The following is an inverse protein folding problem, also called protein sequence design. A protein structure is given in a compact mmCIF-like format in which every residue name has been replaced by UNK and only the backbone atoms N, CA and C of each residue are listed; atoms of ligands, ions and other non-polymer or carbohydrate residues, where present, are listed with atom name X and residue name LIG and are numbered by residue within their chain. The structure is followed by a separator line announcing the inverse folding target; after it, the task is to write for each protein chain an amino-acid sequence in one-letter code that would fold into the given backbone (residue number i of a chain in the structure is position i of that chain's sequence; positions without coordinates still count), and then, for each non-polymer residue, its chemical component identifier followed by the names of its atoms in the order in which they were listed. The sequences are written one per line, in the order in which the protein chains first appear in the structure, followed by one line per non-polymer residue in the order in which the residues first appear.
data_IF_504994837147
#
_entry.id   IF_504994837147
#
_cell.length_a   1.000
_cell.length_b   1.000
_cell.length_c   1.000
_cell.angle_alpha   90.00
_cell.angle_beta   90.00
_cell.angle_gamma   90.00
#
_symmetry.space_group_name_H-M   'P 1'
#
loop_
_entity.id
_entity.type
_entity.pdbx_description
1 polymer ?
#
# COMPACT_ATOMS: atom_id res chain seq x y z
N UNK A 1 -6.31 -15.62 35.53
CA UNK A 1 -6.72 -14.83 35.01
C UNK A 1 -5.62 -13.67 33.44
N UNK A 2 -5.01 -14.01 32.64
CA UNK A 2 -4.66 -13.50 31.98
C UNK A 2 -5.27 -12.21 31.57
N UNK A 3 -4.83 -10.99 31.83
CA UNK A 3 -4.78 -9.57 31.08
C UNK A 3 -4.81 -9.82 30.31
N UNK A 4 -5.98 -9.82 29.58
CA UNK A 4 -6.35 -9.04 27.99
C UNK A 4 -5.56 -7.56 27.89
N UNK A 5 -3.98 -8.06 27.40
CA UNK A 5 -3.94 -6.33 26.84
C UNK A 5 -4.44 -6.07 25.92
N UNK A 6 -5.13 -4.87 25.73
CA UNK A 6 -5.69 -4.14 24.58
C UNK A 6 -4.58 -3.25 24.56
N UNK A 7 -3.67 -3.94 23.72
CA UNK A 7 -2.60 -2.60 23.07
C UNK A 7 -3.56 -1.84 22.03
N UNK A 8 -3.56 -0.51 22.14
CA UNK A 8 -4.17 -0.11 21.02
C UNK A 8 -3.05 0.06 19.82
N UNK A 9 -4.01 -0.01 18.81
CA UNK A 9 -3.30 0.07 17.49
C UNK A 9 -1.83 1.15 17.40
N UNK A 10 -2.04 1.77 17.71
CA UNK A 10 -1.23 2.68 17.97
C UNK A 10 0.65 2.80 18.56
N UNK A 11 0.38 1.70 19.84
CA UNK A 11 1.50 1.65 20.22
C UNK A 11 2.20 0.22 20.01
N UNK A 12 1.50 -0.22 19.00
CA UNK A 12 2.01 -1.91 18.18
C UNK A 12 2.48 -1.55 16.62
N UNK A 13 2.67 0.48 16.38
CA UNK A 13 3.20 0.56 15.18
C UNK A 13 4.72 0.95 15.90
N UNK A 14 5.15 0.70 16.59
CA UNK A 14 6.95 0.95 17.27
C UNK A 14 8.16 0.50 16.05
N UNK A 15 7.93 0.18 14.77
CA UNK A 15 9.00 0.11 14.24
C UNK A 15 8.81 1.01 12.99
N UNK A 16 10.29 1.91 12.98
CA UNK A 16 9.85 3.46 11.89
C UNK A 16 9.65 2.69 10.76
N UNK A 17 9.96 1.30 9.84
CA UNK A 17 10.30 0.30 8.88
C UNK A 17 8.10 0.71 8.18
N UNK A 18 7.15 -0.05 9.28
CA UNK A 18 6.41 0.03 9.19
C UNK A 18 5.02 1.57 9.26
N UNK A 19 6.12 2.06 10.05
CA UNK A 19 5.16 3.68 9.74
C UNK A 19 5.16 4.33 8.01
N UNK A 20 6.54 4.06 7.85
CA UNK A 20 6.78 4.27 6.26
C UNK A 20 6.14 3.65 5.21
N UNK A 21 5.67 2.54 5.35
CA UNK A 21 4.95 1.56 4.58
C UNK A 21 3.14 1.53 5.23
N UNK A 22 2.74 2.14 6.16
CA UNK A 22 1.35 2.62 6.45
C UNK A 22 1.29 4.22 5.83
N UNK A 23 2.28 5.19 5.37
CA UNK A 23 2.08 6.54 4.86
C UNK A 23 2.25 6.12 3.57
N UNK A 24 2.66 5.04 2.81
CA UNK A 24 2.41 4.53 1.61
C UNK A 24 1.44 4.36 1.20
N UNK A 25 0.91 3.22 1.90
CA UNK A 25 -0.85 2.60 1.45
C UNK A 25 -1.33 3.58 1.66
N UNK A 26 -1.33 5.04 2.43
CA UNK A 26 -2.33 6.23 2.50
C UNK A 26 -2.48 6.95 1.42
N UNK A 27 -1.48 7.05 0.75
CA UNK A 27 -1.05 8.06 -0.11
C UNK A 27 -1.37 6.94 -2.15
N UNK A 28 -0.78 5.65 -1.30
CA UNK A 28 -1.61 4.77 -2.73
C UNK A 28 -2.88 5.15 -2.86
N UNK A 29 -3.53 5.02 -1.60
CA UNK A 29 -5.28 5.10 -2.08
C UNK A 29 -5.60 6.26 -2.91
N UNK A 30 -4.84 7.28 -2.02
CA UNK A 30 -5.43 8.86 -2.79
C UNK A 30 -5.08 8.72 -4.34
N UNK A 31 -4.06 8.04 -4.73
CA UNK A 31 -4.03 8.67 -5.95
C UNK A 31 -4.39 7.42 -6.95
N UNK A 32 -4.83 6.44 -6.42
CA UNK A 32 -4.88 4.99 -7.22
C UNK A 32 -5.93 5.29 -8.71
N UNK A 33 -6.79 6.11 -8.88
CA UNK A 33 -8.03 6.30 -9.73
C UNK A 33 -6.98 6.96 -10.61
N UNK A 34 -6.54 8.48 -10.01
CA UNK A 34 -5.85 9.28 -11.01
C UNK A 34 -4.67 8.42 -11.70
N UNK A 35 -3.94 7.70 -10.99
CA UNK A 35 -2.83 6.70 -11.96
C UNK A 35 -3.10 5.68 -12.78
N UNK A 36 -4.26 5.02 -12.52
CA UNK A 36 -4.73 4.43 -13.00
C UNK A 36 -5.56 4.81 -14.60
N UNK A 37 -6.47 5.58 -14.49
CA UNK A 37 -6.38 6.85 -15.42
C UNK A 37 -5.62 6.80 -15.85
N UNK A 38 -4.80 7.73 -15.85
CA UNK A 38 -3.39 8.24 -16.80
C UNK A 38 -2.53 7.11 -17.40
N UNK A 39 -2.52 5.94 -16.43
CA UNK A 39 -2.38 4.36 -17.77
C UNK A 39 -2.73 3.95 -18.70
N UNK A 40 -4.01 3.93 -18.72
CA UNK A 40 -4.89 3.72 -19.52
C UNK A 40 -5.47 4.23 -20.62
N UNK A 41 -5.01 6.26 -20.81
CA UNK A 41 -4.63 7.17 -21.61
C UNK A 41 -3.54 6.63 -22.45
N UNK A 42 -2.09 6.43 -21.43
CA UNK A 42 -1.34 6.91 -22.38
C UNK A 42 -1.20 5.14 -22.87
N UNK A 43 -1.33 4.07 -22.52
CA UNK A 43 -1.66 2.36 -23.38
C UNK A 43 -2.40 2.69 -24.19
N UNK A 44 -3.77 3.24 -24.71
CA UNK A 44 -4.12 3.29 -25.87
C UNK A 44 -3.77 3.67 -26.66
N UNK A 45 -3.57 2.70 -27.92
CA UNK A 45 -3.18 3.14 -29.22
C UNK A 45 -3.78 4.03 -30.29
N UNK A 46 -5.10 4.31 -29.70
CA UNK A 46 -6.23 5.37 -30.88
C UNK A 46 -5.99 6.44 -30.60
N UNK A 47 -5.17 6.70 -29.42
CA UNK A 47 -4.81 8.14 -29.05
C UNK A 47 -3.44 8.74 -29.85
N UNK A 48 -3.83 10.12 -30.05
CA UNK A 48 -2.47 10.58 -30.68
C UNK A 48 -1.46 10.34 -30.26
N UNK A 49 -0.37 10.97 -30.42
CA UNK A 49 0.97 10.76 -29.94
C UNK A 49 1.37 11.84 -29.07
N UNK A 50 0.79 13.21 -29.09
CA UNK A 50 0.76 14.07 -28.02
C UNK A 50 0.23 14.16 -26.97
N UNK A 51 -1.31 13.45 -26.64
CA UNK A 51 -1.87 13.37 -25.51
C UNK A 51 -1.24 11.94 -24.74
N UNK A 52 -0.61 11.37 -25.55
CA UNK A 52 0.14 10.08 -25.02
C UNK A 52 1.25 10.72 -24.15
N UNK A 53 2.07 11.63 -24.71
CA UNK A 53 3.11 11.73 -23.93
C UNK A 53 2.80 13.11 -23.05
N UNK A 54 1.91 14.18 -23.13
CA UNK A 54 1.32 14.86 -21.89
C UNK A 54 0.56 13.69 -20.57
N UNK A 55 0.00 12.37 -21.19
CA UNK A 55 -0.52 11.63 -20.13
C UNK A 55 0.31 11.00 -18.94
N UNK A 56 1.70 10.44 -20.16
CA UNK A 56 3.36 10.46 -19.73
C UNK A 56 4.00 11.08 -18.39
N UNK A 57 4.04 12.48 -18.81
CA UNK A 57 4.63 13.64 -18.22
C UNK A 57 3.63 13.74 -17.19
N UNK A 58 2.14 13.43 -16.96
CA UNK A 58 1.71 13.54 -16.03
C UNK A 58 1.46 12.50 -14.63
N UNK A 59 1.73 11.28 -15.55
CA UNK A 59 2.16 9.86 -14.50
C UNK A 59 3.88 10.46 -13.98
N UNK A 60 4.79 10.73 -14.47
CA UNK A 60 5.81 11.44 -13.95
C UNK A 60 5.74 12.12 -12.67
N UNK A 61 5.01 13.09 -13.01
CA UNK A 61 4.86 14.24 -11.94
C UNK A 61 4.42 13.25 -10.31
N UNK A 62 3.49 12.47 -10.47
CA UNK A 62 2.67 11.80 -9.47
C UNK A 62 4.16 11.32 -8.33
N UNK A 63 3.61 11.48 -7.15
CA UNK A 63 4.68 11.18 -6.09
C UNK A 63 5.19 9.93 -5.99
N UNK A 64 6.73 9.46 -5.90
CA UNK A 64 7.00 8.45 -6.17
C UNK A 64 6.77 7.10 -5.61
N UNK A 65 6.52 7.50 -4.09
CA UNK A 65 6.07 6.70 -3.35
C UNK A 65 4.22 6.74 -2.83
N UNK A 66 3.92 6.62 -4.07
CA UNK A 66 2.02 6.87 -4.31
C UNK A 66 1.79 5.64 -5.22
N UNK A 67 2.75 4.90 -5.92
CA UNK A 67 2.96 3.35 -6.50
C UNK A 67 2.49 2.46 -6.00
N UNK A 68 2.01 1.90 -6.08
CA UNK A 68 1.18 0.17 -5.69
C UNK A 68 2.74 -0.66 -5.18
N UNK A 69 3.45 -0.24 -6.90
CA UNK A 69 4.98 -1.24 -6.83
C UNK A 69 6.14 -1.24 -5.45
N UNK A 70 5.75 0.09 -4.63
CA UNK A 70 6.95 0.25 -3.34
C UNK A 70 6.40 0.09 -2.09
N UNK A 71 4.67 -0.70 -2.09
CA UNK A 71 4.35 -0.44 -0.85
C UNK A 71 3.98 -2.35 -0.64
N UNK A 72 4.57 -2.29 1.06
CA UNK A 72 5.50 -4.35 0.85
C UNK A 72 4.27 -4.56 1.91
N UNK A 73 3.75 -5.63 2.35
CA UNK A 73 3.12 -6.15 3.47
C UNK A 73 4.33 -6.81 4.26
N UNK A 74 4.24 -5.94 5.62
CA UNK A 74 5.25 -6.30 6.79
C UNK A 74 4.00 -6.80 7.57
N UNK A 75 4.40 -7.62 8.48
CA UNK A 75 3.78 -7.94 9.84
C UNK A 75 3.44 -6.71 10.60
N UNK A 76 2.27 -6.92 11.10
CA UNK A 76 2.58 -5.59 12.50
C UNK A 76 3.32 -5.41 13.34
N UNK A 77 3.21 -7.00 13.74
CA UNK A 77 3.51 -7.52 15.15
C UNK A 77 5.19 -7.61 15.62
N UNK A 78 5.70 -8.55 13.99
CA UNK A 78 6.76 -8.69 14.48
C UNK A 78 7.56 -7.96 12.73
N UNK A 79 8.53 -6.96 12.72
CA UNK A 79 9.01 -5.81 11.41
C UNK A 79 10.03 -7.22 10.77
N UNK A 80 9.81 -8.15 10.85
CA UNK A 80 10.58 -9.10 10.04
C UNK A 80 9.83 -10.11 8.86
N UNK A 81 10.43 -9.64 7.70
CA UNK A 81 9.82 -10.50 6.53
C UNK A 81 10.27 -12.07 6.03
N UNK A 82 9.28 -12.54 6.80
CA UNK A 82 9.27 -14.00 6.62
C UNK A 82 7.87 -14.93 7.15
N UNK A 83 7.45 -15.10 5.76
CA UNK A 83 6.76 -15.78 5.55
C UNK A 83 5.46 -16.85 6.77
N UNK A 84 4.56 -15.75 7.06
CA UNK A 84 3.63 -16.64 7.24
C UNK A 84 1.86 -15.50 6.67
N UNK A 85 1.86 -16.84 5.39
CA UNK A 85 0.77 -16.69 4.40
C UNK A 85 -0.13 -16.62 5.35
N UNK A 86 -1.37 -15.78 5.24
CA UNK A 86 -2.22 -15.95 4.85
C UNK A 86 -3.20 -14.75 4.30
N UNK A 87 -3.69 -14.48 3.50
CA UNK A 87 -3.77 -13.25 2.69
C UNK A 87 -5.39 -13.54 2.67
N UNK A 88 -6.35 -12.31 3.50
CA UNK A 88 -7.46 -11.83 2.86
C UNK A 88 -7.13 -10.70 2.72
N UNK A 89 -6.99 -10.13 2.15
CA UNK A 89 -7.02 -8.65 1.29
C UNK A 89 -8.81 -8.04 1.58
N UNK A 90 -9.07 -7.89 2.07
CA UNK A 90 -10.31 -7.54 2.53
C UNK A 90 -9.60 -5.80 2.65
N UNK A 91 -9.46 -5.11 1.82
CA UNK A 91 -9.59 -3.59 2.56
C UNK A 91 -8.15 -2.75 3.10
N UNK A 92 -7.88 -1.68 1.94
CA UNK A 92 -6.52 -1.05 2.48
C UNK A 92 -6.32 -0.57 4.08
N UNK A 93 -7.25 -0.92 5.47
CA UNK A 93 -7.49 -0.58 6.55
C UNK A 93 -7.39 -1.54 7.39
N UNK A 94 -7.48 -2.80 6.84
CA UNK A 94 -8.42 -4.04 7.85
C UNK A 94 -6.81 -5.39 7.62
N UNK A 95 -5.59 -5.18 8.79
CA UNK A 95 -5.09 -6.16 8.82
C UNK A 95 -5.17 -6.71 9.67
N UNK A 96 -5.70 -8.22 9.89
CA UNK A 96 -6.06 -9.50 10.77
C UNK A 96 -4.71 -9.90 10.90
N UNK A 97 -3.92 -10.14 11.84
CA UNK A 97 -2.78 -10.42 12.07
C UNK A 97 -3.96 -12.18 13.39
N UNK A 98 -3.82 -12.62 12.46
CA UNK A 98 -4.61 -13.83 13.22
C UNK A 98 -2.85 -14.74 13.75
N UNK A 99 -2.68 -14.51 14.95
CA UNK A 99 -2.14 -15.13 16.18
C UNK A 99 -2.60 -17.00 15.63
N UNK A 100 -2.41 -17.82 14.78
CA UNK A 100 -2.34 -19.10 14.41
C UNK A 100 -0.47 -19.49 15.45
N UNK A 101 -1.42 -19.76 16.66
CA UNK A 101 -0.49 -20.93 17.67
C UNK A 101 -0.45 -22.22 17.72
N UNK A 102 0.39 -22.89 17.14
CA UNK A 102 0.39 -24.25 17.44
C UNK A 102 0.27 -23.92 18.79
#
# INVERSE_FOLDING_TARGET
MMMRQVTTVADKVADKRNIGDYKRRLLAAKYELRRNLYKTLWQDPNLPSDLRDKYRHKLSRLPRNSSFTRVRNRCIFSSHFSNFFYYLFLNINEVDCQLGYR
#
